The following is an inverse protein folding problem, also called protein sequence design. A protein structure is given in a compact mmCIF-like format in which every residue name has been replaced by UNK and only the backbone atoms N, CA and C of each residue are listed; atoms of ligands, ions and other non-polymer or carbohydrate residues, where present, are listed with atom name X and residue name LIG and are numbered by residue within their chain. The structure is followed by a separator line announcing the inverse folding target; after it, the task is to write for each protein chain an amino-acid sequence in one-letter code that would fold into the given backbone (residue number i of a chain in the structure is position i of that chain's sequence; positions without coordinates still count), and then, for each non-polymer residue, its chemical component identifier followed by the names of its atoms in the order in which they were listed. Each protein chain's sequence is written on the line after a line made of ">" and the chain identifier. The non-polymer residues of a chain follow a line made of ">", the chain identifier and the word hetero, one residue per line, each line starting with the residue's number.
data_IF_468427507761
#
_entry.id   IF_468427507761
#
_cell.length_a   1.000
_cell.length_b   1.000
_cell.length_c   1.000
_cell.angle_alpha   90.00
_cell.angle_beta   90.00
_cell.angle_gamma   90.00
#
_symmetry.space_group_name_H-M   'P 1'
#
loop_
_entity.id
_entity.type
_entity.pdbx_description
1 polymer ?
#
# COMPACT_ATOMS: atom_id res chain seq x y z
N UNK A 1 -9.99 3.03 -15.17
CA UNK A 1 -8.20 3.05 -14.31
C UNK A 1 -8.06 2.08 -15.65
N UNK A 2 -6.60 2.22 -15.70
CA UNK A 2 -5.85 1.15 -16.41
C UNK A 2 -5.53 0.25 -15.19
N UNK A 3 -6.41 -1.09 -15.84
CA UNK A 3 -6.13 -2.55 -15.04
C UNK A 3 -4.91 -3.33 -15.28
N UNK A 4 -4.33 -2.16 -15.94
CA UNK A 4 -2.32 -2.69 -16.14
C UNK A 4 -1.77 -3.04 -14.14
N UNK A 5 -2.11 -1.99 -13.60
CA UNK A 5 -1.07 -2.17 -12.01
C UNK A 5 -2.09 -2.47 -11.59
N UNK A 6 -2.88 -3.39 -11.31
CA UNK A 6 -4.26 -3.67 -10.72
C UNK A 6 -3.79 -5.56 -10.04
N UNK A 7 -3.72 -5.76 -8.68
CA UNK A 7 -3.75 -6.70 -8.37
C UNK A 7 -5.19 -7.28 -7.73
N UNK A 8 -5.83 -8.19 -8.72
CA UNK A 8 -6.93 -8.99 -8.06
C UNK A 8 -7.05 -10.36 -7.43
N UNK A 9 -7.56 -9.36 -6.17
CA UNK A 9 -7.36 -10.51 -4.79
C UNK A 9 -8.38 -11.66 -5.03
N UNK A 10 -9.90 -11.58 -5.80
CA UNK A 10 -11.04 -12.02 -5.76
C UNK A 10 -11.41 -11.77 -6.97
N UNK A 11 -12.27 -13.17 -7.50
CA UNK A 11 -13.46 -13.20 -8.49
C UNK A 11 -14.68 -13.23 -7.87
N UNK A 12 -15.46 -12.91 -9.26
CA UNK A 12 -16.89 -12.29 -9.05
C UNK A 12 -17.35 -12.78 -7.54
N UNK A 13 -18.32 -12.65 -6.80
CA UNK A 13 -18.77 -12.93 -5.60
C UNK A 13 -20.12 -11.56 -5.46
N UNK A 14 -21.19 -12.32 -4.69
CA UNK A 14 -22.51 -11.38 -4.02
C UNK A 14 -22.08 -10.91 -2.82
N UNK A 15 -22.32 -9.37 -2.70
CA UNK A 15 -22.96 -8.88 -1.14
C UNK A 15 -23.91 -9.23 -0.93
N UNK A 16 -24.78 -8.68 0.18
CA UNK A 16 -25.55 -8.25 0.55
C UNK A 16 -25.71 -7.10 1.67
N UNK A 17 -26.57 -5.97 1.54
CA UNK A 17 -26.36 -4.58 1.95
C UNK A 17 -27.48 -5.02 3.31
N UNK A 18 -27.43 -3.81 4.34
CA UNK A 18 -27.91 -4.21 5.50
C UNK A 18 -29.36 -3.71 5.04
N UNK A 19 -30.40 -3.20 3.75
CA UNK A 19 -31.86 -3.32 3.25
C UNK A 19 -32.05 -4.53 2.62
N UNK A 20 -31.22 -5.79 2.91
CA UNK A 20 -31.59 -7.12 2.23
C UNK A 20 -31.34 -6.81 1.13
N UNK A 21 -30.79 -5.68 0.11
CA UNK A 21 -30.72 -6.09 -1.32
C UNK A 21 -29.14 -6.63 -1.58
N UNK A 22 -29.29 -7.21 -3.09
CA UNK A 22 -28.22 -8.03 -3.32
C UNK A 22 -27.20 -7.06 -4.62
N UNK A 23 -25.87 -7.15 -3.97
CA UNK A 23 -24.79 -6.74 -4.79
C UNK A 23 -23.67 -7.23 -5.96
N UNK A 24 -23.78 -7.25 -7.26
CA UNK A 24 -23.19 -8.23 -8.02
C UNK A 24 -21.53 -7.98 -7.71
N UNK A 25 -20.46 -8.21 -7.18
CA UNK A 25 -19.02 -7.49 -7.33
C UNK A 25 -18.55 -8.17 -8.63
N UNK A 26 -17.72 -7.45 -9.16
CA UNK A 26 -16.54 -8.14 -10.09
C UNK A 26 -15.45 -8.86 -9.63
N UNK A 27 -14.73 -8.31 -8.83
CA UNK A 27 -13.67 -8.43 -8.05
C UNK A 27 -13.08 -7.18 -7.08
N UNK A 28 -12.52 -7.99 -6.01
CA UNK A 28 -11.60 -7.43 -5.01
C UNK A 28 -10.11 -7.17 -5.24
N UNK A 29 -9.84 -5.56 -5.83
CA UNK A 29 -8.90 -5.63 -5.97
C UNK A 29 -7.64 -4.32 -5.03
N UNK A 30 -6.57 -4.48 -5.62
CA UNK A 30 -5.56 -3.04 -4.81
C UNK A 30 -4.64 -2.66 -6.45
N UNK A 31 -3.99 -1.89 -6.50
CA UNK A 31 -3.10 -1.57 -6.86
C UNK A 31 -1.50 -1.96 -6.60
N UNK A 32 -0.74 -2.44 -7.56
CA UNK A 32 0.33 -3.27 -7.26
C UNK A 32 1.14 -3.03 -6.43
N UNK A 33 1.12 -1.56 -7.03
CA UNK A 33 2.59 -0.49 -5.57
C UNK A 33 1.98 0.69 -4.86
N UNK A 34 2.31 1.15 -4.05
CA UNK A 34 1.96 2.25 -3.32
C UNK A 34 2.72 2.23 -1.92
N UNK A 35 2.74 3.70 -1.64
CA UNK A 35 3.26 4.49 -0.34
C UNK A 35 2.65 4.18 0.57
N UNK A 36 2.41 3.19 1.61
CA UNK A 36 1.61 3.95 3.24
C UNK A 36 0.23 2.77 3.01
N UNK A 37 -0.90 3.12 3.42
CA UNK A 37 -1.92 2.29 3.34
C UNK A 37 -2.32 1.89 2.33
N UNK A 38 -3.23 0.95 2.39
CA UNK A 38 -3.83 0.21 0.82
C UNK A 38 -5.12 0.64 0.97
N UNK A 39 -5.78 1.37 -0.31
CA UNK A 39 -6.77 1.58 -1.01
C UNK A 39 -7.55 -0.26 -1.40
N UNK A 40 -8.58 -0.33 -0.93
CA UNK A 40 -8.91 -1.83 -1.32
C UNK A 40 -10.62 -1.31 -2.39
N UNK A 41 -10.19 -1.58 -3.94
CA UNK A 41 -11.22 -1.66 -4.44
C UNK A 41 -12.32 -2.87 -4.87
N UNK A 42 -13.80 -2.53 -4.57
CA UNK A 42 -14.38 -3.10 -5.15
C UNK A 42 -15.74 -2.57 -5.97
N UNK A 43 -15.03 -3.57 -7.11
CA UNK A 43 -16.28 -3.51 -8.77
C UNK A 43 -17.81 -4.02 -8.37
N UNK A 44 -18.44 -3.30 -8.74
CA UNK A 44 -19.57 -3.28 -8.69
C UNK A 44 -19.97 -3.77 -10.22
N UNK A 45 -21.15 -4.76 -10.48
CA UNK A 45 -21.91 -4.72 -11.56
C UNK A 45 -22.73 -3.62 -12.37
N UNK A 46 -23.45 -3.24 -11.41
CA UNK A 46 -24.49 -2.71 -10.98
C UNK A 46 -24.11 -0.97 -10.46
N UNK A 47 -24.49 0.20 -10.84
CA UNK A 47 -24.39 1.36 -10.20
C UNK A 47 -25.39 1.25 -8.86
N UNK A 48 -24.50 1.81 -8.07
CA UNK A 48 -24.94 2.06 -6.81
C UNK A 48 -25.96 3.71 -6.30
N UNK A 49 -25.87 4.32 -7.17
CA UNK A 49 -26.71 5.72 -7.67
C UNK A 49 -26.23 6.55 -6.46
N UNK A 50 -27.21 6.88 -5.54
CA UNK A 50 -26.69 7.65 -4.19
C UNK A 50 -26.82 6.41 -2.71
N UNK A 51 -26.48 5.23 -2.96
CA UNK A 51 -26.65 4.71 -1.70
C UNK A 51 -24.56 4.63 -1.56
N UNK A 52 -24.64 5.08 0.27
CA UNK A 52 -23.45 4.91 0.37
C UNK A 52 -22.67 3.93 0.80
N UNK A 53 -22.61 2.57 0.02
CA UNK A 53 -22.19 1.53 0.39
C UNK A 53 -21.28 1.10 0.91
N UNK A 54 -20.25 2.38 0.55
CA UNK A 54 -18.90 2.13 1.23
C UNK A 54 -19.19 2.27 3.37
N UNK A 55 -20.52 2.85 3.23
CA UNK A 55 -20.74 3.22 5.03
C UNK A 55 -21.26 1.64 5.48
N UNK A 56 -21.99 1.11 4.78
CA UNK A 56 -23.27 -0.01 5.14
C UNK A 56 -21.75 -1.08 5.77
N UNK A 57 -22.50 -1.13 6.98
CA UNK A 57 -21.32 -2.57 8.08
C UNK A 57 -21.86 -3.55 7.54
N UNK A 58 -22.88 -3.85 6.89
CA UNK A 58 -23.51 -5.27 6.04
C UNK A 58 -22.38 -5.82 5.05
N UNK A 59 -22.31 -4.38 4.49
CA UNK A 59 -21.65 -4.08 2.90
C UNK A 59 -19.94 -4.76 3.45
N UNK A 60 -19.50 -3.97 4.22
CA UNK A 60 -18.04 -3.98 4.69
C UNK A 60 -18.09 -5.22 5.27
N UNK A 61 -18.71 -6.09 6.52
CA UNK A 61 -18.54 -7.50 7.09
C UNK A 61 -18.41 -8.58 5.59
N UNK A 62 -19.47 -8.49 4.59
CA UNK A 62 -19.39 -9.48 3.28
C UNK A 62 -17.99 -9.13 2.52
N UNK A 63 -17.79 -8.27 2.06
CA UNK A 63 -16.26 -7.94 1.58
C UNK A 63 -15.56 -8.05 2.44
N UNK A 64 -15.36 -8.51 3.76
CA UNK A 64 -14.00 -8.74 4.95
C UNK A 64 -14.50 -10.15 5.20
N UNK A 65 -15.40 -10.98 4.67
CA UNK A 65 -15.73 -12.28 4.49
C UNK A 65 -14.97 -13.03 3.50
N UNK A 66 -15.21 -11.99 2.61
CA UNK A 66 -14.58 -12.91 1.27
C UNK A 66 -12.89 -12.39 1.56
N UNK A 67 -12.52 -11.54 2.09
CA UNK A 67 -10.97 -11.59 2.00
C UNK A 67 -10.58 -13.03 2.96
N UNK A 68 -11.34 -13.00 4.26
CA UNK A 68 -11.00 -13.96 5.09
C UNK A 68 -11.15 -15.37 4.27
N UNK A 69 -11.75 -15.35 3.50
CA UNK A 69 -11.38 -16.96 2.82
C UNK A 69 -10.66 -17.42 2.14
N UNK A 70 -9.56 -15.91 1.43
CA UNK A 70 -8.60 -15.76 0.50
C UNK A 70 -7.33 -15.82 1.54
N UNK A 71 -7.50 -15.55 2.80
CA UNK A 71 -6.58 -15.87 3.97
C UNK A 71 -5.98 -14.60 4.84
N UNK A 72 -7.23 -13.72 4.65
CA UNK A 72 -6.88 -12.25 5.52
C UNK A 72 -7.50 -13.02 6.81
N UNK A 73 -6.79 -12.29 7.48
CA UNK A 73 -6.94 -12.53 8.98
C UNK A 73 -6.83 -11.46 10.00
N UNK A 74 -6.29 -9.88 9.41
CA UNK A 74 -6.66 -8.78 10.51
C UNK A 74 -7.91 -8.37 10.73
N UNK A 75 -7.49 -6.55 10.96
CA UNK A 75 -8.57 -6.36 11.39
C UNK A 75 -9.75 -5.74 10.68
N UNK A 76 -10.94 -5.17 11.04
CA UNK A 76 -11.89 -4.97 9.94
C UNK A 76 -11.07 -3.53 9.37
N UNK A 77 -11.69 -3.28 7.96
CA UNK A 77 -11.65 -1.90 7.19
C UNK A 77 -12.47 -0.83 7.53
N UNK A 78 -11.85 0.57 7.48
CA UNK A 78 -12.73 1.46 7.64
C UNK A 78 -13.12 1.84 5.88
N UNK A 79 -14.34 3.08 5.83
CA UNK A 79 -14.51 3.67 4.61
C UNK A 79 -13.52 4.77 4.79
N UNK A 80 -13.35 4.45 2.87
CA UNK A 80 -12.19 5.48 2.43
C UNK A 80 -12.57 7.04 2.35
N UNK A 81 -12.24 7.81 1.77
CA UNK A 81 -12.69 9.31 1.60
C UNK A 81 -13.89 8.99 0.31
N UNK A 82 -14.63 10.21 0.85
CA UNK A 82 -16.04 10.45 -0.12
C UNK A 82 -15.70 10.69 -1.72
N UNK A 83 -14.52 11.09 -1.66
CA UNK A 83 -13.77 11.53 -3.51
C UNK A 83 -13.47 10.57 -4.08
N UNK A 84 -13.08 9.34 -3.41
CA UNK A 84 -12.66 7.93 -4.39
C UNK A 84 -13.53 7.22 -4.41
N UNK A 85 -15.01 7.10 -4.10
CA UNK A 85 -16.11 6.40 -4.61
C UNK A 85 -16.28 6.84 -6.01
N UNK A 86 -17.02 6.00 -6.93
CA UNK A 86 -17.56 6.41 -7.69
C UNK A 86 -19.03 5.18 -7.67
N UNK A 87 -19.90 5.29 -8.74
CA UNK A 87 -21.14 5.31 -9.23
C UNK A 87 -21.12 3.41 -8.72
N UNK A 88 -20.51 2.66 -9.62
CA UNK A 88 -20.04 0.88 -9.53
C UNK A 88 -18.30 0.55 -8.70
N UNK A 89 -18.12 1.48 -8.16
CA UNK A 89 -16.95 1.34 -7.22
C UNK A 89 -16.90 1.87 -5.35
N UNK A 90 -16.93 1.01 -4.57
CA UNK A 90 -16.56 1.18 -3.48
C UNK A 90 -15.22 0.54 -3.32
N UNK A 91 -14.61 1.96 -2.30
CA UNK A 91 -13.08 2.31 -2.00
C UNK A 91 -13.17 2.08 -0.42
N UNK A 92 -12.86 0.72 -0.02
CA UNK A 92 -12.57 0.44 1.52
C UNK A 92 -10.94 1.33 1.63
N UNK A 93 -10.75 1.83 3.10
CA UNK A 93 -9.25 2.22 3.69
C UNK A 93 -8.67 0.76 4.25
N UNK A 94 -7.73 -0.12 4.26
CA UNK A 94 -7.40 -1.22 4.80
C UNK A 94 -5.95 -0.68 5.97
N UNK A 95 -6.24 -1.62 7.05
CA UNK A 95 -5.31 -1.29 8.07
C UNK A 95 -4.18 -1.77 7.98
N UNK A 96 -2.81 -1.27 8.12
CA UNK A 96 -1.71 -1.21 8.00
C UNK A 96 -1.41 -2.83 7.84
N UNK A 97 -1.48 -3.93 8.69
CA UNK A 97 -1.06 -5.30 8.94
C UNK A 97 -1.88 -6.16 7.59
N UNK A 98 -3.06 -5.15 6.96
CA UNK A 98 -3.21 -5.88 5.84
C UNK A 98 -2.03 -5.70 4.35
N UNK A 99 -0.82 -5.05 4.56
CA UNK A 99 -0.14 -4.85 4.08
C UNK A 99 1.01 -6.41 3.90
N UNK A 100 0.72 -6.99 4.92
CA UNK A 100 1.49 -8.74 4.81
C UNK A 100 0.77 -9.16 4.13
N UNK A 101 -0.64 -9.56 4.00
CA UNK A 101 -1.25 -10.24 3.43
C UNK A 101 -1.51 -9.87 1.68
N UNK A 102 -1.30 -8.56 1.70
CA UNK A 102 -1.17 -7.88 -0.21
C UNK A 102 -0.08 -8.60 -0.65
N UNK A 103 1.01 -7.60 0.51
CA UNK A 103 2.57 -8.62 -0.17
C UNK A 103 2.45 -9.88 -0.72
N UNK A 104 1.86 -10.87 0.23
CA UNK A 104 1.58 -12.22 -0.20
C UNK A 104 1.06 -13.05 -1.41
N UNK A 105 0.28 -11.65 -1.70
CA UNK A 105 -0.50 -11.48 -3.31
C UNK A 105 0.29 -11.22 -4.43
N UNK A 106 1.45 -10.80 -3.98
CA UNK A 106 2.23 -9.58 -5.04
C UNK A 106 2.36 -7.94 -4.78
N UNK A 107 1.87 -7.53 -4.18
CA UNK A 107 1.62 -6.05 -4.12
C UNK A 107 3.39 -5.58 -3.16
N UNK A 108 3.48 -4.39 -3.99
CA UNK A 108 5.24 -4.07 -3.59
C UNK A 108 4.94 -2.71 -2.82
N UNK A 109 5.23 -2.33 -1.84
CA UNK A 109 5.87 -1.48 -0.40
C UNK A 109 6.52 -0.44 -0.79
N UNK A 110 5.86 0.59 -1.43
CA UNK A 110 7.22 1.53 -2.61
C UNK A 110 8.05 2.56 -1.08
N UNK A 111 7.26 2.23 0.26
CA UNK A 111 7.90 2.97 1.22
C UNK A 111 9.14 2.27 1.88
N UNK A 112 9.05 1.09 1.81
CA UNK A 112 10.48 0.20 1.89
C UNK A 112 11.40 0.23 1.12
N UNK A 113 11.16 0.61 -0.43
CA UNK A 113 12.64 0.35 -1.12
C UNK A 113 13.24 1.61 -1.06
N UNK A 114 12.64 2.91 -0.10
CA UNK A 114 13.42 4.15 -0.26
C UNK A 114 14.14 3.77 1.28
N UNK A 115 13.72 3.31 2.03
CA UNK A 115 14.06 2.43 3.33
C UNK A 115 15.83 2.20 3.30
N UNK A 116 15.69 1.18 2.48
CA UNK A 116 16.82 0.49 1.95
C UNK A 116 17.57 1.49 1.23
N UNK A 117 17.20 2.28 0.03
CA UNK A 117 18.26 3.00 -0.60
C UNK A 117 19.31 3.99 0.33
N UNK A 118 18.55 4.34 1.40
CA UNK A 118 19.30 5.56 2.83
C UNK A 118 19.91 4.72 3.66
N UNK A 119 19.85 3.31 3.51
CA UNK A 119 20.82 2.79 4.13
C UNK A 119 22.07 2.29 3.88
N UNK A 120 22.47 2.82 2.84
CA UNK A 120 23.75 3.37 2.03
C UNK A 120 24.51 3.73 2.68
N UNK A 121 24.35 4.37 4.07
CA UNK A 121 25.55 4.81 4.70
C UNK A 121 26.44 4.20 5.18
N UNK A 122 27.41 3.73 4.84
CA UNK A 122 28.41 2.78 5.06
C UNK A 122 29.17 3.64 6.42
N UNK A 123 29.39 2.76 7.14
CA UNK A 123 29.74 3.12 8.69
C UNK A 123 31.21 3.62 8.16
N UNK A 124 31.48 4.71 8.36
CA UNK A 124 32.22 5.44 8.28
C UNK A 124 33.65 5.33 9.63
N UNK A 125 34.07 3.89 9.35
CA UNK A 125 35.25 3.55 10.21
C UNK A 125 36.24 3.99 9.81
N UNK A 126 35.74 5.39 10.59
CA UNK A 126 37.12 6.28 10.82
C UNK A 126 38.65 5.55 11.51
N UNK A 127 38.97 4.63 10.30
CA UNK A 127 40.42 3.89 10.44
C UNK A 127 41.50 4.78 9.20
N UNK A 128 41.94 5.62 9.39
CA UNK A 128 43.62 6.06 9.04
C UNK A 128 43.87 5.82 7.69
N UNK A 129 43.52 6.83 7.22
CA UNK A 129 44.45 7.73 6.61
C UNK A 129 45.63 8.40 6.96
N UNK A 130 46.73 7.75 7.54
CA UNK A 130 47.69 8.45 7.89
C UNK A 130 48.34 9.26 6.77
N UNK A 131 48.72 8.36 5.41
CA UNK A 131 49.32 9.00 4.54
C UNK A 131 48.55 10.06 3.84
N UNK A 132 47.76 10.32 3.75
CA UNK A 132 46.93 11.93 3.44
C UNK A 132 47.33 12.63 4.32
N UNK A 133 47.30 12.48 5.63
CA UNK A 133 47.19 13.52 6.63
C UNK A 133 49.22 14.01 6.33
N UNK A 134 49.89 13.13 6.34
CA UNK A 134 51.32 13.27 6.10
C UNK A 134 51.43 14.15 4.79
N UNK A 135 50.84 13.80 3.83
CA UNK A 135 51.01 14.31 2.02
C UNK A 135 50.79 16.02 2.45
N UNK A 136 49.56 16.32 2.76
CA UNK A 136 49.31 17.32 3.22
C UNK A 136 49.91 18.34 3.90
N UNK A 137 50.57 17.99 5.08
CA UNK A 137 51.74 18.95 6.19
C UNK A 137 52.82 18.38 5.47
N UNK A 138 53.55 17.93 4.62
CA UNK A 138 54.30 18.08 3.66
C UNK A 138 54.45 19.04 2.63
N UNK A 139 52.89 18.88 1.95
CA UNK A 139 53.16 20.22 1.03
C UNK A 139 52.67 21.68 1.58
N UNK A 140 52.06 21.75 2.61
CA UNK A 140 51.49 22.85 3.75
C UNK A 140 53.31 23.54 4.45
N UNK A 141 53.96 22.53 4.40
CA UNK A 141 55.36 23.05 4.85
C UNK A 141 56.56 23.52 3.74
N UNK A 142 56.24 23.10 2.42
CA UNK A 142 57.02 23.45 1.11
C UNK A 142 56.42 24.54 0.81
N UNK A 143 55.16 24.96 0.88
CA UNK A 143 54.22 26.50 0.65
C UNK A 143 54.65 27.30 1.71
N UNK A 144 55.07 27.45 2.81
CA UNK A 144 55.66 28.25 3.74
C UNK A 144 54.36 28.96 4.43
N UNK A 145 53.16 28.42 3.92
CA UNK A 145 52.04 29.44 4.67
C UNK A 145 51.75 28.75 6.25
N UNK A 146 51.75 29.62 7.46
CA UNK A 146 52.36 29.63 8.19
C UNK A 146 50.19 29.89 9.18
#
# INVERSE_FOLDING_TARGET
>A
MDNENAIHLSGPFRINDSLGRTWNARAIRIVDESYGIIDVYVDLDTPMEDDPLHEDPVVIREILSRLRTLGYDGPDFGPAEAGMQDDKLIVLEAPEEFGRFAESKGWKNLAAAYAEEEGGIEPDDSAHDVHARAAFDALMHRLGVK
#
